data_IF_195361127440
#
_entry.id   IF_195361127440
#
_cell.length_a   1.000
_cell.length_b   1.000
_cell.length_c   1.000
_cell.angle_alpha   90.00
_cell.angle_beta   90.00
_cell.angle_gamma   90.00
#
_symmetry.space_group_name_H-M   'P 1'
#
loop_
_entity.id
_entity.type
_entity.pdbx_description
1 polymer ?
#
# COMPACT_ATOMS: atom_id res chain seq x y z
N UNK A 1 4.85 22.78 9.23
CA UNK A 1 5.92 22.69 10.56
C UNK A 1 5.74 21.16 10.34
N UNK A 2 6.94 20.58 10.55
CA UNK A 2 7.76 19.16 10.71
C UNK A 2 7.95 18.72 12.05
N UNK A 3 7.58 17.57 12.70
CA UNK A 3 7.89 16.65 13.97
C UNK A 3 8.83 15.64 13.86
N UNK A 4 9.51 14.86 14.39
CA UNK A 4 10.23 13.89 14.02
C UNK A 4 9.66 12.99 15.19
N UNK A 5 9.85 11.55 14.77
CA UNK A 5 9.55 10.91 15.99
C UNK A 5 10.17 9.09 15.74
N UNK A 6 11.07 8.88 16.39
CA UNK A 6 11.17 7.20 16.99
C UNK A 6 9.90 6.12 17.44
N UNK A 7 9.84 5.37 16.37
CA UNK A 7 8.84 4.43 16.83
C UNK A 7 9.09 3.27 17.72
N UNK A 8 8.78 2.97 18.90
CA UNK A 8 8.93 1.79 19.49
C UNK A 8 8.17 1.07 19.84
N UNK A 9 6.80 1.55 19.60
CA UNK A 9 5.69 0.60 20.09
C UNK A 9 5.33 -0.79 19.22
N UNK A 10 5.29 -1.49 20.03
CA UNK A 10 4.96 -2.73 18.98
C UNK A 10 4.27 -3.36 18.41
N UNK A 11 2.95 -2.40 18.43
CA UNK A 11 1.41 -2.66 17.64
C UNK A 11 1.87 -1.66 16.28
N UNK A 12 2.25 -0.70 16.73
CA UNK A 12 2.84 0.48 15.26
C UNK A 12 3.66 -0.80 14.51
N UNK A 13 5.03 -0.72 15.21
CA UNK A 13 5.79 -1.83 13.95
C UNK A 13 5.27 -3.07 13.78
N UNK A 14 4.46 -3.66 14.21
CA UNK A 14 3.45 -5.62 14.24
C UNK A 14 3.02 -4.83 12.54
N UNK A 15 1.97 -3.64 12.94
CA UNK A 15 0.87 -3.21 11.85
C UNK A 15 1.97 -2.44 10.59
N UNK A 16 2.90 -1.69 10.59
CA UNK A 16 3.53 -1.66 9.36
C UNK A 16 4.14 -3.07 9.05
N UNK A 17 5.09 -4.08 9.57
CA UNK A 17 5.49 -4.89 9.09
C UNK A 17 4.49 -5.40 8.37
N UNK A 18 3.35 -5.77 8.84
CA UNK A 18 2.11 -6.58 8.04
C UNK A 18 1.87 -6.03 6.64
N UNK A 19 1.13 -4.45 7.10
CA UNK A 19 1.60 -3.81 5.68
C UNK A 19 2.76 -4.41 4.38
N UNK A 20 3.61 -4.16 4.75
CA UNK A 20 4.71 -4.36 4.14
C UNK A 20 5.08 -5.52 3.19
N UNK A 21 4.56 -6.51 4.54
CA UNK A 21 4.61 -8.16 4.07
C UNK A 21 3.43 -8.26 2.69
N UNK A 22 1.79 -7.99 3.23
CA UNK A 22 1.05 -8.22 2.51
C UNK A 22 1.05 -7.49 1.52
N UNK A 23 1.93 -6.09 1.13
CA UNK A 23 2.35 -5.60 -0.34
C UNK A 23 2.88 -6.05 -1.40
N UNK A 24 3.99 -6.76 -0.68
CA UNK A 24 4.49 -7.50 -1.46
C UNK A 24 3.97 -9.00 -2.03
N UNK A 25 3.61 -9.77 -0.94
CA UNK A 25 3.01 -10.79 -1.25
C UNK A 25 1.64 -10.52 -2.55
N UNK A 26 0.75 -9.75 -2.28
CA UNK A 26 0.00 -9.05 -3.00
C UNK A 26 0.56 -8.70 -4.47
N UNK A 27 1.34 -7.75 -4.68
CA UNK A 27 2.65 -7.83 -5.83
C UNK A 27 3.21 -8.55 -6.40
N UNK A 28 3.54 -9.64 -5.49
CA UNK A 28 3.63 -10.81 -6.31
C UNK A 28 3.14 -11.81 -6.97
N UNK A 29 1.97 -11.83 -6.74
CA UNK A 29 0.46 -12.43 -6.85
C UNK A 29 0.01 -11.95 -8.26
N UNK A 30 -0.17 -10.64 -8.26
CA UNK A 30 -0.60 -9.72 -9.28
C UNK A 30 0.37 -10.10 -10.73
N UNK A 31 1.71 -10.02 -10.32
CA UNK A 31 3.29 -10.46 -10.84
C UNK A 31 3.01 -11.57 -11.87
N UNK A 32 2.68 -12.67 -10.93
CA UNK A 32 2.51 -14.18 -11.25
C UNK A 32 1.30 -14.48 -12.38
N UNK A 33 0.64 -13.68 -11.74
CA UNK A 33 -1.16 -13.64 -12.62
C UNK A 33 -0.63 -13.30 -13.99
N UNK A 34 -0.04 -11.93 -13.62
CA UNK A 34 -0.01 -11.10 -15.22
C UNK A 34 0.65 -12.08 -16.23
N UNK A 35 1.70 -12.76 -15.75
CA UNK A 35 2.72 -13.45 -16.13
C UNK A 35 1.74 -14.51 -16.71
N UNK A 36 1.58 -15.31 -16.26
CA UNK A 36 0.64 -16.80 -16.62
C UNK A 36 -0.75 -16.60 -17.66
N UNK A 37 -1.18 -15.39 -17.20
CA UNK A 37 -2.52 -14.69 -18.52
C UNK A 37 -2.37 -14.33 -19.52
N UNK A 38 -0.70 -14.10 -19.58
CA UNK A 38 -0.26 -12.88 -20.97
C UNK A 38 -1.34 -11.33 -20.74
N UNK A 39 -0.94 -10.84 -19.33
CA UNK A 39 -1.27 -9.28 -19.30
C UNK A 39 -0.06 -8.51 -19.39
N UNK A 40 -0.06 -7.62 -20.56
CA UNK A 40 0.97 -6.58 -20.36
C UNK A 40 0.91 -5.59 -19.64
N UNK A 41 2.05 -4.74 -19.02
CA UNK A 41 1.96 -3.83 -18.07
C UNK A 41 2.69 -4.12 -16.46
N UNK A 42 2.85 -3.01 -16.02
CA UNK A 42 3.32 -3.30 -14.48
C UNK A 42 2.49 -2.69 -13.63
N UNK A 43 1.20 -1.91 -13.98
CA UNK A 43 0.79 -1.09 -13.55
C UNK A 43 -0.80 -1.42 -13.28
N UNK A 44 -1.47 -1.38 -12.09
CA UNK A 44 -2.41 -2.31 -11.73
C UNK A 44 -3.27 -1.66 -11.02
N UNK A 45 -5.03 -1.80 -10.52
CA UNK A 45 -5.70 -1.09 -9.34
C UNK A 45 -6.69 -1.73 -8.87
N UNK A 46 -6.73 -2.40 -7.69
CA UNK A 46 -7.24 -3.44 -7.15
C UNK A 46 -8.04 -2.89 -6.48
N UNK A 47 -9.70 -3.34 -6.62
CA UNK A 47 -10.55 -2.49 -5.87
C UNK A 47 -11.43 -3.67 -5.27
N UNK A 48 -12.28 -3.43 -4.20
CA UNK A 48 -13.09 -4.18 -3.55
C UNK A 48 -14.21 -3.30 -2.65
N UNK A 49 -15.21 -4.05 -2.17
CA UNK A 49 -16.26 -3.49 -1.12
C UNK A 49 -16.41 -4.52 -0.23
N UNK A 50 -15.14 -5.03 0.03
CA UNK A 50 -14.90 -6.07 1.43
C UNK A 50 -14.13 -5.28 2.60
N UNK A 51 -14.01 -5.86 3.62
CA UNK A 51 -12.73 -5.53 4.71
C UNK A 51 -11.77 -5.08 4.40
N UNK A 52 -11.68 -3.70 5.51
CA UNK A 52 -9.94 -3.47 4.92
C UNK A 52 -8.84 -3.81 5.96
N UNK A 53 -7.52 -3.92 4.97
CA UNK A 53 -6.82 -5.12 5.71
C UNK A 53 -7.03 -6.72 6.12
N UNK A 54 -7.65 -7.04 5.50
CA UNK A 54 -7.96 -8.93 6.33
C UNK A 54 -8.23 -9.21 4.36
N UNK A 55 -8.06 -10.44 4.69
CA UNK A 55 -8.56 -11.28 3.26
C UNK A 55 -10.11 -11.45 3.17
N UNK A 56 -10.25 -11.48 1.75
CA UNK A 56 -11.62 -11.23 1.18
C UNK A 56 -12.28 -13.28 1.20
N UNK A 57 -13.17 -13.03 1.84
CA UNK A 57 -14.17 -14.37 1.94
C UNK A 57 -14.85 -14.78 0.38
N UNK A 58 -15.94 -15.65 0.30
CA UNK A 58 -16.73 -16.04 -0.78
C UNK A 58 -17.57 -14.98 -1.31
N UNK A 59 -18.09 -14.48 0.11
CA UNK A 59 -19.39 -13.53 0.59
C UNK A 59 -18.76 -12.44 -0.48
N UNK A 60 -17.22 -11.39 -0.70
CA UNK A 60 -16.90 -10.74 -1.67
C UNK A 60 -16.01 -10.98 -2.22
N UNK A 61 -16.17 -12.30 -3.08
CA UNK A 61 -15.56 -13.13 -4.36
C UNK A 61 -16.09 -11.42 -5.39
N UNK A 62 -17.08 -11.58 -5.70
CA UNK A 62 -17.62 -10.67 -6.75
C UNK A 62 -17.56 -9.33 -6.50
N UNK A 63 -17.27 -8.82 -5.24
CA UNK A 63 -16.71 -7.21 -5.22
C UNK A 63 -15.52 -7.11 -5.51
N UNK A 64 -14.41 -8.02 -5.60
CA UNK A 64 -12.96 -7.74 -6.36
C UNK A 64 -13.05 -7.49 -7.88
N UNK A 65 -12.75 -6.53 -7.82
CA UNK A 65 -12.14 -5.85 -9.57
C UNK A 65 -11.06 -5.40 -9.84
N UNK A 66 -10.14 -6.05 -11.25
CA UNK A 66 -8.95 -5.58 -11.60
C UNK A 66 -9.03 -4.50 -12.73
N UNK A 67 -8.17 -3.98 -12.58
CA UNK A 67 -7.63 -2.65 -13.79
C UNK A 67 -6.45 -2.90 -13.98
N UNK A 68 -6.21 -3.16 -15.24
CA UNK A 68 -4.72 -3.22 -16.38
C UNK A 68 -4.82 -2.25 -17.17
N UNK A 69 -3.24 -2.13 -17.36
CA UNK A 69 -2.92 -1.24 -18.47
C UNK A 69 -3.59 -1.35 -19.78
N UNK A 70 -3.37 0.02 -20.58
CA UNK A 70 -4.31 0.05 -21.91
C UNK A 70 -3.01 -0.23 -23.17
N UNK A 71 -2.01 -1.34 -22.89
CA UNK A 71 -1.81 -1.82 -24.28
C UNK A 71 -2.28 -2.33 -25.00
N UNK A 72 -1.60 -2.66 -26.44
CA UNK A 72 -2.49 -2.64 -27.29
C UNK A 72 -2.61 -4.37 -27.59
N UNK A 73 -1.59 -5.13 -26.73
CA UNK A 73 -1.61 -6.71 -26.53
C UNK A 73 -3.25 -6.64 -25.08
N UNK A 74 -2.98 -5.85 -24.55
CA UNK A 74 -4.05 -6.45 -23.13
C UNK A 74 -5.49 -6.03 -24.18
N UNK A 75 -5.74 -4.67 -25.16
CA UNK A 75 -6.58 -4.02 -25.71
C UNK A 75 -7.30 -5.55 -26.55
N UNK A 76 -6.20 -5.61 -27.34
CA UNK A 76 -6.71 -6.80 -28.23
C UNK A 76 -7.67 -8.14 -27.94
N UNK A 77 -5.77 -8.94 -26.83
CA UNK A 77 -6.78 -9.87 -26.27
C UNK A 77 -7.69 -10.42 -25.10
N UNK A 78 -7.99 -9.26 -24.94
CA UNK A 78 -8.98 -8.61 -24.00
C UNK A 78 -10.19 -7.68 -24.12
N UNK A 79 -10.02 -7.90 -25.25
CA UNK A 79 -11.21 -6.82 -25.82
C UNK A 79 -12.73 -7.23 -25.85
N UNK A 80 -13.45 -8.23 -25.28
CA UNK A 80 -14.64 -8.46 -25.09
C UNK A 80 -15.08 -9.19 -23.46
N UNK A 81 -13.48 -8.84 -23.17
CA UNK A 81 -13.42 -9.01 -21.49
C UNK A 81 -13.35 -7.64 -20.34
N UNK A 82 -13.06 -7.02 -21.27
CA UNK A 82 -12.77 -5.21 -21.15
C UNK A 82 -13.91 -4.47 -21.04
N UNK A 83 -14.45 -3.64 -19.70
CA UNK A 83 -15.32 -2.70 -20.21
C UNK A 83 -14.75 -1.67 -21.37
N UNK A 84 -15.94 -0.90 -21.65
CA UNK A 84 -15.21 -0.06 -23.57
C UNK A 84 -14.60 1.67 -22.99
N UNK A 85 -14.98 1.79 -21.44
CA UNK A 85 -14.29 3.00 -21.17
C UNK A 85 -13.33 2.95 -20.34
N UNK A 86 -11.97 3.76 -20.37
CA UNK A 86 -11.19 3.94 -19.16
C UNK A 86 -11.78 4.41 -17.62
N UNK A 87 -11.08 3.68 -16.66
CA UNK A 87 -12.35 3.87 -15.55
C UNK A 87 -11.65 4.52 -14.28
N UNK A 88 -10.39 3.98 -13.81
CA UNK A 88 -9.47 4.61 -12.98
C UNK A 88 -8.04 4.66 -13.52
N UNK A 89 -7.56 6.16 -13.42
CA UNK A 89 -6.40 6.46 -13.93
C UNK A 89 -5.22 6.02 -15.37
N UNK A 90 -6.43 6.14 -16.03
CA UNK A 90 -6.23 5.72 -17.59
C UNK A 90 -6.16 3.93 -17.64
N UNK A 91 -6.36 3.02 -16.76
CA UNK A 91 -6.48 1.73 -16.64
C UNK A 91 -7.86 1.02 -16.88
N UNK A 92 -7.73 0.00 -17.59
CA UNK A 92 -8.73 -0.48 -18.09
C UNK A 92 -9.25 -1.62 -17.28
N UNK A 93 -10.87 -1.58 -16.57
CA UNK A 93 -11.55 -2.55 -15.75
C UNK A 93 -11.85 -3.46 -16.48
N UNK A 94 -11.73 -5.10 -16.27
CA UNK A 94 -12.61 -6.47 -16.62
C UNK A 94 -13.94 -6.37 -16.34
N UNK A 95 -15.16 -6.28 -17.44
CA UNK A 95 -16.28 -6.87 -16.87
C UNK A 95 -16.45 -7.66 -15.77
N UNK A 96 -17.65 -7.56 -15.14
CA UNK A 96 -18.30 -8.60 -14.11
C UNK A 96 -18.19 -10.17 -14.31
N UNK A 97 -18.52 -10.61 -16.11
CA UNK A 97 -18.56 -11.74 -17.04
C UNK A 97 -17.40 -12.02 -17.39
N UNK A 98 -16.35 -11.00 -17.19
CA UNK A 98 -15.13 -11.81 -18.20
C UNK A 98 -14.67 -12.88 -16.98
N UNK A 99 -14.69 -14.13 -17.94
CA UNK A 99 -13.66 -15.59 -17.46
C UNK A 99 -12.59 -15.37 -16.53
N UNK A 100 -11.52 -14.23 -16.53
CA UNK A 100 -10.63 -13.44 -16.40
C UNK A 100 -10.30 -12.96 -15.07
N UNK A 101 -11.22 -12.08 -14.60
CA UNK A 101 -11.63 -11.23 -13.85
C UNK A 101 -12.22 -12.94 -12.49
N UNK A 102 -13.54 -13.56 -13.19
CA UNK A 102 -13.73 -14.81 -12.21
C UNK A 102 -12.60 -15.70 -11.79
N UNK A 103 -11.24 -16.10 -12.26
CA UNK A 103 -10.27 -16.79 -12.03
C UNK A 103 -9.21 -15.96 -10.94
N UNK A 104 -9.29 -14.91 -11.39
CA UNK A 104 -8.84 -13.88 -10.49
C UNK A 104 -9.33 -13.87 -9.22
N UNK A 105 -10.41 -13.22 -9.38
CA UNK A 105 -11.24 -13.67 -8.01
C UNK A 105 -11.24 -14.70 -6.92
N UNK A 106 -11.46 -16.14 -7.68
CA UNK A 106 -11.27 -17.08 -7.01
C UNK A 106 -9.81 -17.48 -6.38
N UNK A 107 -8.75 -17.03 -7.31
CA UNK A 107 -7.35 -16.83 -6.83
C UNK A 107 -6.77 -16.18 -5.86
N UNK A 108 -7.72 -14.80 -5.41
CA UNK A 108 -7.36 -14.11 -4.25
C UNK A 108 -8.30 -14.57 -3.59
N UNK A 109 -8.97 -14.95 -2.96
CA UNK A 109 -9.58 -16.20 -2.03
C UNK A 109 -9.20 -17.40 -1.52
N UNK A 110 -8.68 -17.60 -2.71
CA UNK A 110 -7.85 -18.95 -2.36
C UNK A 110 -6.72 -18.91 -1.84
N UNK A 111 -5.59 -17.73 -2.09
CA UNK A 111 -4.51 -17.54 -1.88
C UNK A 111 -4.38 -16.47 -0.38
N UNK A 112 -5.80 -16.20 -0.08
CA UNK A 112 -6.10 -14.78 1.07
C UNK A 112 -5.19 -13.52 0.42
N UNK A 113 -5.33 -13.01 -0.75
CA UNK A 113 -5.04 -11.98 -0.96
C UNK A 113 -5.45 -10.59 -0.63
N UNK A 114 -5.01 -9.43 0.12
CA UNK A 114 -5.57 -8.69 0.98
C UNK A 114 -5.35 -7.77 -0.22
N UNK A 115 -6.93 -7.50 -0.64
CA UNK A 115 -7.97 -6.75 -1.90
C UNK A 115 -7.39 -5.19 -1.29
N UNK A 116 -8.34 -4.60 -0.51
CA UNK A 116 -8.33 -3.64 0.42
C UNK A 116 -7.18 -3.25 1.36
N UNK A 117 -5.91 -3.42 1.31
CA UNK A 117 -4.82 -2.85 2.28
C UNK A 117 -4.53 -1.38 1.63
N UNK A 118 -4.37 -0.95 2.76
CA UNK A 118 -4.13 0.11 3.37
C UNK A 118 -3.04 0.55 4.15
N UNK A 119 -2.05 1.35 4.20
CA UNK A 119 -1.07 1.54 5.09
C UNK A 119 -1.67 1.87 6.26
N UNK A 120 -0.58 1.97 7.25
CA UNK A 120 -0.79 2.21 8.74
C UNK A 120 -1.13 4.04 8.42
N UNK A 121 -2.38 4.43 8.97
CA UNK A 121 -2.94 6.02 9.46
C UNK A 121 -1.97 6.32 10.47
N UNK A 122 -1.50 7.24 10.33
CA UNK A 122 -0.41 7.99 11.32
C UNK A 122 -1.27 8.64 12.35
N UNK A 123 -2.59 9.59 11.63
CA UNK A 123 -3.14 10.38 12.21
C UNK A 123 -3.90 9.52 13.43
N UNK A 124 -4.13 8.18 13.65
CA UNK A 124 -5.05 7.20 14.46
C UNK A 124 -4.20 7.60 15.56
N UNK A 125 -2.67 7.60 15.70
CA UNK A 125 -1.62 8.02 16.60
C UNK A 125 -1.80 9.22 17.34
N UNK A 126 -2.26 10.25 17.27
CA UNK A 126 -1.88 11.70 17.42
C UNK A 126 -3.40 12.48 17.45
N UNK A 127 -3.48 13.23 18.69
CA UNK A 127 -4.68 13.75 19.20
C UNK A 127 -5.73 14.36 18.18
N UNK A 128 -4.71 15.08 17.47
CA UNK A 128 -6.11 15.82 16.25
C UNK A 128 -5.13 15.30 15.15
N UNK A 129 -4.57 14.89 14.71
CA UNK A 129 -3.73 14.58 13.56
C UNK A 129 -4.87 13.84 12.41
N UNK A 130 -5.64 13.28 13.15
CA UNK A 130 -6.44 12.49 12.53
C UNK A 130 -7.94 13.45 11.42
N UNK A 131 -8.15 14.84 11.61
CA UNK A 131 -8.98 15.55 11.41
C UNK A 131 -8.18 16.37 10.65
N UNK A 132 -6.91 16.86 10.46
CA UNK A 132 -6.17 17.63 10.13
C UNK A 132 -5.32 16.82 8.62
N UNK A 133 -5.16 17.60 7.17
CA UNK A 133 -4.34 17.41 6.51
C UNK A 133 -2.54 17.20 6.74
N UNK A 134 -2.33 16.26 6.46
CA UNK A 134 -0.78 15.97 7.02
C UNK A 134 0.07 15.18 5.88
N UNK A 135 0.93 15.24 5.81
CA UNK A 135 1.84 14.40 4.64
C UNK A 135 2.97 13.53 5.84
N UNK A 136 3.67 12.57 5.73
CA UNK A 136 4.72 12.02 6.07
C UNK A 136 5.85 11.28 5.61
N UNK A 137 7.10 11.15 6.05
CA UNK A 137 7.50 10.41 5.85
C UNK A 137 8.73 9.23 6.77
N UNK A 138 8.60 7.95 5.87
CA UNK A 138 8.99 7.23 6.88
C UNK A 138 10.19 5.92 6.85
N UNK A 139 11.21 5.84 7.63
CA UNK A 139 12.06 4.51 7.44
C UNK A 139 12.74 4.06 8.14
N UNK A 140 13.00 3.00 7.85
CA UNK A 140 13.76 1.90 9.02
C UNK A 140 15.48 1.93 8.82
N UNK A 141 16.27 2.04 10.08
CA UNK A 141 17.34 2.28 9.96
C UNK A 141 17.95 1.69 11.39
N UNK A 142 18.19 0.42 11.01
CA UNK A 142 19.11 -0.46 12.85
C UNK A 142 17.93 -0.96 13.60
N UNK A 143 17.29 -1.43 13.08
CA UNK A 143 15.67 -1.73 13.56
C UNK A 143 14.30 -1.28 13.88
N UNK A 144 14.59 0.15 13.91
CA UNK A 144 14.30 1.73 14.49
C UNK A 144 12.92 1.87 13.45
N UNK A 145 11.84 2.38 13.43
CA UNK A 145 11.47 3.12 12.60
C UNK A 145 11.13 4.36 12.81
N UNK A 146 11.64 5.39 11.89
CA UNK A 146 11.74 6.71 12.19
C UNK A 146 10.53 7.40 11.64
N UNK A 147 10.00 8.42 12.18
CA UNK A 147 9.03 9.07 11.48
C UNK A 147 8.63 10.43 11.54
N UNK A 148 8.66 11.18 10.05
CA UNK A 148 8.51 12.63 10.17
C UNK A 148 7.32 13.31 9.98
N UNK A 149 6.43 13.68 10.41
CA UNK A 149 5.08 14.69 9.79
C UNK A 149 5.30 15.64 9.89
N UNK A 150 4.49 16.03 8.86
CA UNK A 150 4.44 17.83 8.66
C UNK A 150 3.24 18.12 8.40
N UNK A 151 2.30 19.17 9.41
CA UNK A 151 1.19 19.76 8.86
C UNK A 151 1.21 21.44 9.45
N UNK A 152 0.21 22.11 9.40
CA UNK A 152 -0.02 23.29 9.22
C UNK A 152 -0.29 23.97 10.73
N UNK A 153 -0.17 22.69 11.81
CA UNK A 153 -0.71 23.26 13.43
C UNK A 153 0.04 22.77 14.38
N UNK A 154 1.27 22.83 15.14
CA UNK A 154 1.77 22.91 15.82
C UNK A 154 1.17 22.13 17.44
N UNK A 155 -0.08 22.12 17.76
CA UNK A 155 -0.68 21.86 18.99
C UNK A 155 -1.22 20.59 18.95
N UNK A 156 -0.78 19.61 18.06
CA UNK A 156 -1.71 18.72 17.35
C UNK A 156 -0.57 17.36 17.24
N UNK A 157 0.60 17.45 17.98
CA UNK A 157 1.43 16.73 17.62
C UNK A 157 1.56 15.53 19.03
N UNK A 158 0.49 15.56 20.05
CA UNK A 158 0.67 14.87 20.88
C UNK A 158 0.65 13.24 20.84
N UNK A 159 1.02 12.26 21.19
CA UNK A 159 0.89 10.80 20.53
C UNK A 159 0.46 10.51 21.80
N UNK A 160 -1.01 9.25 20.95
CA UNK A 160 -2.02 8.63 22.06
C UNK A 160 -1.53 7.88 22.72
N UNK A 161 -0.31 7.25 22.31
CA UNK A 161 0.21 5.53 22.88
C UNK A 161 1.63 6.10 23.07
N UNK A 162 1.86 5.13 24.11
CA UNK A 162 3.90 4.65 24.09
C UNK A 162 4.50 4.69 23.52
N UNK A 163 5.72 5.27 23.41
CA UNK A 163 6.99 4.20 22.49
C UNK A 163 6.99 4.96 21.05
N UNK A 164 5.95 6.12 20.97
CA UNK A 164 6.13 7.36 20.19
C UNK A 164 7.04 8.66 20.65
N UNK A 165 8.43 8.17 20.60
CA UNK A 165 8.88 9.66 21.28
C UNK A 165 9.54 10.87 19.98
N UNK A 166 9.23 11.93 20.46
CA UNK A 166 10.04 12.82 19.53
C UNK A 166 11.56 12.99 19.57
N UNK A 167 11.70 13.14 18.57
CA UNK A 167 13.48 13.57 18.30
C UNK A 167 13.27 14.92 17.74
N UNK A 168 14.96 15.30 17.66
CA UNK A 168 15.38 16.32 16.78
C UNK A 168 15.81 16.06 15.69
N UNK A 169 15.37 16.74 14.42
CA UNK A 169 15.39 16.61 13.16
C UNK A 169 16.72 16.21 12.95
N UNK A 170 17.41 17.10 13.10
CA UNK A 170 19.09 16.55 12.96
C UNK A 170 19.05 15.28 13.40
N UNK A 171 18.66 14.57 14.40
CA UNK A 171 18.95 13.14 14.60
C UNK A 171 18.33 12.59 13.58
N UNK A 172 17.05 12.61 13.05
CA UNK A 172 16.74 12.13 12.24
C UNK A 172 17.14 12.12 10.77
N UNK A 173 17.74 13.64 10.55
CA UNK A 173 18.41 13.23 9.09
C UNK A 173 19.52 12.59 9.30
N UNK A 174 20.32 12.49 10.29
CA UNK A 174 21.56 11.76 10.59
C UNK A 174 21.39 10.44 10.25
N UNK A 175 19.95 9.76 11.21
CA UNK A 175 20.04 8.53 10.44
C UNK A 175 19.67 8.10 9.13
N UNK A 176 18.69 9.18 8.32
CA UNK A 176 18.33 8.86 6.98
C UNK A 176 19.75 8.77 6.31
N UNK A 177 20.60 9.54 6.49
CA UNK A 177 21.89 9.81 5.66
C UNK A 177 22.85 8.37 6.05
N UNK A 178 22.95 8.18 7.11
CA UNK A 178 23.47 6.62 7.16
C UNK A 178 22.68 5.61 6.69
N UNK A 179 21.36 5.40 6.23
CA UNK A 179 20.72 4.83 5.35
C UNK A 179 20.83 4.40 4.45
N UNK A 180 20.78 5.90 3.51
CA UNK A 180 21.29 5.89 2.36
C UNK A 180 22.83 5.33 1.62
N UNK A 181 24.03 5.92 2.71
CA UNK A 181 25.06 5.30 2.59
C UNK A 181 25.00 4.39 2.31
N UNK A 182 24.63 3.13 3.19
CA UNK A 182 24.58 2.06 3.38
C UNK A 182 24.08 1.35 2.11
N UNK A 183 22.61 2.18 1.21
CA UNK A 183 22.00 1.07 0.61
C UNK A 183 22.92 1.72 -0.90
N UNK A 184 23.76 2.78 -0.84
CA UNK A 184 24.79 3.17 -1.91
C UNK A 184 26.19 2.29 -2.12
N UNK A 185 26.82 1.83 -1.09
CA UNK A 185 27.91 1.13 -0.52
C UNK A 185 27.44 -0.54 -0.74
N UNK A 186 26.28 -0.75 -0.97
CA UNK A 186 26.18 -2.30 -1.45
C UNK A 186 25.82 -2.57 -2.70
N UNK A 187 25.65 -1.37 -3.69
CA UNK A 187 25.48 -1.04 -5.10
C UNK A 187 27.12 -0.74 -5.82
N UNK A 188 27.99 -0.88 -5.44
CA UNK A 188 29.20 -1.04 -5.45
C UNK A 188 30.15 -2.22 -5.72
#
# INVERSE_FOLDING_TARGET
MTKFYMIKNQKILDAVAIYKKNYKERNKFIADFYSSHGIDGHQYYLAGNGPINKPFTDTWEKHIALHIENTTNNLSKFATELKRSRQFNDLYEFKKTSKTLKEFQKECIIKKIIVNLEPVYWGDYFKDLCYNPHSYTTFSYDGILYLGITCNSLEQFEPKCDGVIEINGSEFYKKLEKKKELTEGETK
#
